data_IF_619407510061
#
_entry.id   IF_619407510061
#
_cell.length_a   1.000
_cell.length_b   1.000
_cell.length_c   1.000
_cell.angle_alpha   90.00
_cell.angle_beta   90.00
_cell.angle_gamma   90.00
#
_symmetry.space_group_name_H-M   'P 1'
#
loop_
_entity.id
_entity.type
_entity.pdbx_description
1 polymer ?
#
# COMPACT_ATOMS: atom_id res chain seq x y z
N UNK A 1 -15.01 -1.87 2.49
CA UNK A 1 -14.12 -2.66 1.74
C UNK A 1 -13.07 -3.09 2.55
N UNK A 2 -13.34 -4.54 3.02
CA UNK A 2 -12.26 -5.27 3.77
C UNK A 2 -11.52 -6.27 3.65
N UNK A 3 -10.03 -5.96 4.17
CA UNK A 3 -9.41 -7.25 3.51
C UNK A 3 -8.68 -7.53 5.10
N UNK A 4 -8.38 -9.17 5.13
CA UNK A 4 -7.00 -9.65 5.82
C UNK A 4 -7.30 -10.57 6.84
N UNK A 5 -6.92 -11.46 7.23
CA UNK A 5 -6.85 -12.15 8.44
C UNK A 5 -6.45 -13.66 7.93
N UNK A 6 -5.36 -14.29 8.48
CA UNK A 6 -4.96 -15.79 8.60
C UNK A 6 -5.63 -16.39 9.26
N UNK A 7 -6.25 -18.04 8.80
CA UNK A 7 -6.81 -18.93 9.77
C UNK A 7 -5.90 -19.74 10.12
N UNK A 8 -5.59 -20.53 11.32
CA UNK A 8 -4.02 -21.02 12.22
C UNK A 8 -5.03 -22.27 13.09
N UNK A 9 -5.85 -23.28 12.29
CA UNK A 9 -5.91 -24.33 13.03
C UNK A 9 -5.04 -25.66 12.85
N UNK A 10 -4.10 -25.95 13.68
CA UNK A 10 -3.26 -26.71 13.95
C UNK A 10 -2.64 -27.56 12.59
N UNK A 11 -3.62 -28.03 12.03
CA UNK A 11 -3.21 -28.66 10.70
C UNK A 11 -4.00 -28.52 9.52
N UNK A 12 -4.87 -26.79 9.39
CA UNK A 12 -5.25 -26.98 8.45
C UNK A 12 -4.87 -25.85 7.22
N UNK A 13 -5.75 -25.18 6.33
CA UNK A 13 -4.91 -24.08 5.01
C UNK A 13 -5.48 -22.59 6.04
N UNK A 14 -4.59 -21.76 5.71
CA UNK A 14 -4.87 -20.39 6.23
C UNK A 14 -5.50 -19.70 5.13
N UNK A 15 -6.62 -19.22 5.52
CA UNK A 15 -7.68 -18.93 4.43
C UNK A 15 -7.63 -16.97 4.79
N UNK A 16 -7.62 -16.98 3.41
CA UNK A 16 -7.75 -15.33 3.98
C UNK A 16 -9.28 -14.72 2.82
N UNK A 17 -10.01 -14.19 3.70
CA UNK A 17 -11.40 -13.52 3.18
C UNK A 17 -11.75 -12.31 2.81
N UNK A 18 -11.75 -11.67 1.63
CA UNK A 18 -12.32 -10.25 1.15
C UNK A 18 -13.53 -10.00 1.30
N UNK A 19 -14.51 -9.21 2.18
CA UNK A 19 -15.73 -9.45 3.32
C UNK A 19 -16.17 -8.04 2.43
N UNK A 20 -16.80 -8.11 1.21
CA UNK A 20 -17.42 -6.59 1.42
C UNK A 20 -19.12 -6.79 2.09
N UNK A 21 -19.34 -5.51 2.65
CA UNK A 21 -20.26 -5.19 3.04
C UNK A 21 -20.54 -6.26 4.73
N UNK A 22 -19.50 -6.49 5.11
CA UNK A 22 -19.31 -7.30 6.72
C UNK A 22 -20.06 -8.35 6.51
N UNK A 23 -20.45 -9.20 5.67
CA UNK A 23 -21.46 -10.61 5.80
C UNK A 23 -20.67 -12.06 6.53
N UNK A 24 -19.52 -11.68 6.22
CA UNK A 24 -18.39 -12.74 6.91
C UNK A 24 -18.13 -12.53 8.17
N UNK A 25 -18.16 -11.47 8.91
CA UNK A 25 -17.86 -11.02 10.32
C UNK A 25 -17.68 -12.10 11.43
N UNK A 26 -19.15 -12.77 11.44
CA UNK A 26 -19.63 -12.95 12.68
C UNK A 26 -19.16 -14.60 12.22
N UNK A 27 -19.06 -15.40 10.65
CA UNK A 27 -18.50 -16.62 10.36
C UNK A 27 -17.05 -16.60 11.06
N UNK A 28 -16.40 -15.28 10.56
CA UNK A 28 -14.98 -15.51 10.88
C UNK A 28 -14.32 -15.11 12.15
N UNK A 29 -15.31 -14.80 13.12
CA UNK A 29 -15.06 -14.26 14.16
C UNK A 29 -15.28 -15.90 15.24
N UNK A 30 -16.59 -16.69 14.76
CA UNK A 30 -17.16 -18.02 15.27
C UNK A 30 -16.32 -18.64 14.69
N UNK A 31 -15.49 -18.80 13.55
CA UNK A 31 -14.41 -19.82 13.09
C UNK A 31 -13.16 -19.61 14.14
N UNK A 32 -12.84 -18.83 14.85
CA UNK A 32 -12.10 -17.92 15.97
C UNK A 32 -10.46 -17.45 14.61
N UNK A 33 -11.12 -16.78 13.72
CA UNK A 33 -10.27 -15.70 12.83
C UNK A 33 -10.25 -14.46 13.34
N UNK A 34 -9.41 -13.21 12.81
CA UNK A 34 -9.53 -12.34 13.27
C UNK A 34 -10.20 -11.76 12.20
N UNK A 35 -11.09 -10.51 12.94
CA UNK A 35 -11.60 -9.71 11.58
C UNK A 35 -11.04 -8.43 11.53
N UNK A 36 -10.17 -7.66 10.65
CA UNK A 36 -9.94 -6.38 10.56
C UNK A 36 -11.01 -5.86 9.54
N UNK A 37 -12.07 -4.64 10.04
CA UNK A 37 -12.58 -3.31 9.46
C UNK A 37 -12.00 -2.60 9.12
N UNK A 38 -11.89 -2.15 7.49
CA UNK A 38 -11.47 -1.12 6.80
C UNK A 38 -12.62 -0.14 7.25
N UNK A 39 -12.60 0.86 7.26
CA UNK A 39 -13.35 2.22 7.49
C UNK A 39 -13.13 2.95 7.08
N UNK A 40 -13.94 3.76 5.75
CA UNK A 40 -13.18 5.12 4.98
C UNK A 40 -12.82 5.91 5.99
N UNK A 41 -11.33 7.08 5.62
CA UNK A 41 -11.16 7.98 6.44
C UNK A 41 -10.31 7.26 8.04
N UNK A 42 -10.53 6.53 7.78
CA UNK A 42 -9.46 5.45 9.40
C UNK A 42 -8.15 4.91 9.14
N UNK A 43 -7.39 5.15 9.38
CA UNK A 43 -6.03 4.44 8.87
C UNK A 43 -6.20 2.95 9.08
N UNK A 44 -5.66 2.50 8.08
CA UNK A 44 -5.78 0.93 8.41
C UNK A 44 -4.61 0.04 9.16
N UNK A 45 -3.60 1.17 9.11
CA UNK A 45 -2.42 0.46 9.62
C UNK A 45 -1.33 -0.45 8.43
N UNK A 46 -1.72 -0.32 7.35
CA UNK A 46 -0.97 -0.88 6.37
C UNK A 46 -0.09 0.48 5.84
N UNK A 47 1.61 -0.32 5.75
CA UNK A 47 1.99 0.32 5.23
C UNK A 47 3.40 -0.48 4.24
N UNK A 48 3.19 -1.15 3.36
CA UNK A 48 4.50 -1.87 2.68
C UNK A 48 5.54 -1.80 2.37
N UNK A 49 5.64 -0.17 2.39
CA UNK A 49 7.31 -0.10 2.69
C UNK A 49 8.02 -0.42 3.88
N UNK A 50 7.16 -0.73 5.00
CA UNK A 50 7.80 -0.98 6.13
C UNK A 50 7.63 -2.73 6.26
N UNK A 51 7.65 -3.39 5.32
CA UNK A 51 7.79 -4.68 5.21
C UNK A 51 8.97 -5.52 5.37
N UNK A 52 9.65 -6.38 5.44
CA UNK A 52 10.82 -7.07 5.94
C UNK A 52 11.54 -6.90 4.33
N UNK A 53 12.96 -6.77 4.68
CA UNK A 53 13.76 -7.11 3.24
C UNK A 53 14.02 -8.00 2.39
N UNK A 54 13.54 -8.69 1.23
CA UNK A 54 13.66 -9.95 1.04
C UNK A 54 13.47 -9.34 -1.05
N UNK A 55 13.91 -10.40 -1.77
CA UNK A 55 13.81 -10.18 -3.36
C UNK A 55 12.08 -10.00 -3.82
N UNK A 56 11.36 -11.09 -3.39
CA UNK A 56 9.57 -10.89 -3.38
C UNK A 56 9.00 -10.47 -2.89
N UNK A 57 9.76 -9.27 -1.54
CA UNK A 57 9.12 -8.14 -1.08
C UNK A 57 9.51 -7.15 -2.42
N UNK A 58 10.89 -6.90 -2.52
CA UNK A 58 11.12 -5.40 -3.63
C UNK A 58 10.47 -5.83 -4.70
N UNK A 59 9.92 -6.71 -5.66
CA UNK A 59 9.03 -7.12 -6.58
C UNK A 59 7.83 -6.60 -6.61
N UNK A 60 7.22 -6.92 -5.37
CA UNK A 60 5.72 -6.73 -5.18
C UNK A 60 5.70 -5.36 -4.92
N UNK A 61 6.81 -4.59 -3.90
CA UNK A 61 6.52 -2.91 -4.12
C UNK A 61 6.82 -2.27 -5.16
N UNK A 62 7.74 -3.30 -6.07
CA UNK A 62 7.27 -2.76 -7.82
C UNK A 62 6.82 -2.32 -8.25
N UNK A 63 5.77 -3.45 -8.39
CA UNK A 63 4.37 -3.96 -8.62
C UNK A 63 3.34 -3.07 -8.13
N UNK A 64 3.48 -2.84 -6.88
CA UNK A 64 2.12 -1.96 -6.09
C UNK A 64 2.18 -0.51 -6.68
N UNK A 65 3.78 -0.20 -6.48
CA UNK A 65 3.73 1.25 -6.69
C UNK A 65 3.47 1.71 -8.14
N UNK A 66 3.86 0.75 -9.23
CA UNK A 66 3.22 1.09 -11.01
C UNK A 66 1.61 1.07 -10.64
N UNK A 67 1.00 -0.12 -10.17
CA UNK A 67 -0.30 -0.13 -9.89
C UNK A 67 -1.03 1.50 -9.37
N UNK A 68 -0.15 1.82 -8.30
CA UNK A 68 -0.75 3.08 -7.91
C UNK A 68 -0.98 4.58 -8.13
N UNK A 69 0.65 4.84 -9.11
CA UNK A 69 1.05 5.33 -10.50
C UNK A 69 0.32 5.49 -11.24
N UNK A 70 -0.18 4.30 -12.10
CA UNK A 70 -0.17 4.49 -13.49
C UNK A 70 -1.83 5.37 -13.62
N UNK A 71 -1.32 6.23 -14.91
CA UNK A 71 -2.57 6.83 -15.81
C UNK A 71 -3.48 6.22 -16.26
N UNK A 72 -5.03 6.79 -16.20
CA UNK A 72 -6.29 6.37 -16.82
C UNK A 72 -5.42 5.82 -18.83
N UNK A 73 -5.96 4.69 -19.44
CA UNK A 73 -5.40 4.62 -20.61
C UNK A 73 -3.92 4.13 -20.64
N UNK A 74 -3.20 4.26 -20.28
CA UNK A 74 -1.91 4.08 -20.39
C UNK A 74 -1.09 3.25 -20.08
N UNK A 75 0.25 2.54 -20.12
CA UNK A 75 1.36 1.39 -19.55
C UNK A 75 2.18 3.31 -19.04
N UNK A 76 2.73 2.87 -18.08
CA UNK A 76 4.06 3.76 -17.49
C UNK A 76 5.02 3.66 -18.63
N UNK A 77 5.59 4.90 -18.85
CA UNK A 77 6.97 4.76 -19.68
C UNK A 77 8.15 4.66 -19.35
N UNK A 78 8.96 4.15 -19.79
CA UNK A 78 10.18 3.51 -19.44
C UNK A 78 10.88 4.91 -18.28
N UNK A 79 10.86 6.29 -18.67
CA UNK A 79 11.30 7.11 -17.58
C UNK A 79 10.88 6.52 -16.50
N UNK A 80 9.43 6.88 -16.44
CA UNK A 80 8.61 6.75 -15.04
C UNK A 80 8.68 5.50 -14.54
N UNK A 81 8.87 4.34 -14.60
CA UNK A 81 9.12 3.02 -13.90
C UNK A 81 10.94 3.41 -13.60
N UNK A 82 11.72 4.27 -14.47
CA UNK A 82 13.21 4.15 -13.32
C UNK A 82 12.74 5.50 -12.48
N UNK A 83 12.09 6.14 -12.65
CA UNK A 83 12.23 7.32 -11.54
C UNK A 83 11.10 6.74 -10.20
N UNK A 84 9.90 5.89 -10.62
CA UNK A 84 9.57 5.06 -9.42
C UNK A 84 10.87 3.98 -8.76
N UNK A 85 11.73 3.31 -9.46
CA UNK A 85 12.45 2.74 -8.68
C UNK A 85 13.55 3.65 -8.39
N UNK A 86 14.00 4.48 -8.76
CA UNK A 86 14.67 5.07 -7.97
C UNK A 86 14.05 5.94 -6.47
N UNK A 87 13.01 6.38 -7.13
CA UNK A 87 12.12 6.76 -5.50
C UNK A 87 11.87 6.10 -4.50
N UNK A 88 11.83 4.72 -4.80
CA UNK A 88 11.91 3.42 -4.22
C UNK A 88 13.10 2.96 -3.47
N UNK A 89 14.76 3.15 -3.96
CA UNK A 89 15.34 2.57 -3.59
C UNK A 89 15.53 4.05 -2.38
N UNK A 90 15.27 5.58 -3.03
CA UNK A 90 16.10 6.27 -1.72
C UNK A 90 15.10 6.13 -0.75
N UNK A 91 13.18 5.90 -0.65
CA UNK A 91 12.87 4.99 0.52
C UNK A 91 13.21 4.47 1.18
N UNK A 92 13.76 3.05 1.07
CA UNK A 92 14.51 1.78 1.37
C UNK A 92 15.84 2.13 2.06
N UNK A 93 16.04 3.29 1.63
CA UNK A 93 17.34 3.17 2.22
C UNK A 93 17.37 4.25 3.69
N UNK A 94 16.03 5.00 3.89
CA UNK A 94 15.70 5.47 4.90
C UNK A 94 15.42 4.58 6.11
N UNK A 95 15.37 4.56 7.60
CA UNK A 95 15.02 3.75 8.45
C UNK A 95 13.57 3.49 8.32
N UNK A 96 13.40 2.60 8.85
CA UNK A 96 11.88 1.96 8.82
C UNK A 96 11.16 2.71 9.10
N UNK A 97 11.16 3.35 10.17
CA UNK A 97 9.76 4.30 10.68
C UNK A 97 9.51 5.28 9.96
N UNK A 98 10.72 5.73 9.20
CA UNK A 98 10.38 6.80 8.25
C UNK A 98 9.80 6.26 6.61
N UNK A 99 9.81 5.04 6.46
CA UNK A 99 9.45 4.92 5.51
C UNK A 99 8.00 4.65 5.17
N UNK A 100 7.44 5.51 4.46
CA UNK A 100 6.06 6.71 4.05
C UNK A 100 6.10 7.01 2.58
N UNK A 101 4.62 7.23 1.76
CA UNK A 101 4.54 6.90 0.66
C UNK A 101 4.80 8.77 0.41
N UNK A 102 4.34 9.00 1.19
CA UNK A 102 4.84 10.86 1.97
C UNK A 102 5.99 11.17 1.66
N UNK A 103 6.90 10.38 2.13
CA UNK A 103 8.50 10.49 1.63
C UNK A 103 8.80 9.63 0.02
N UNK A 104 8.02 8.83 -0.05
CA UNK A 104 8.62 8.53 -1.37
C UNK A 104 8.44 9.46 -2.63
N UNK A 105 7.45 9.99 -2.14
CA UNK A 105 7.10 11.42 -3.47
C UNK A 105 8.28 12.65 -3.12
N UNK A 106 8.71 12.96 -2.33
CA UNK A 106 9.92 13.43 -2.26
C UNK A 106 11.32 13.64 -2.84
N UNK A 107 11.11 12.31 -3.33
CA UNK A 107 12.58 11.58 -5.06
C UNK A 107 11.67 11.75 -6.13
N UNK A 108 10.45 12.40 -6.17
CA UNK A 108 9.98 12.47 -7.74
C UNK A 108 10.04 14.10 -8.08
N UNK A 109 9.36 14.30 -9.14
CA UNK A 109 9.51 15.51 -9.77
C UNK A 109 8.10 16.36 -9.49
N UNK A 110 8.10 17.07 -8.76
CA UNK A 110 6.88 17.55 -7.84
C UNK A 110 6.49 18.69 -9.21
N UNK A 111 7.13 19.30 -10.22
CA UNK A 111 6.61 20.25 -11.45
C UNK A 111 5.42 20.22 -12.44
N UNK A 112 5.54 18.51 -12.66
CA UNK A 112 5.09 17.85 -13.42
C UNK A 112 3.41 17.73 -13.06
N UNK A 113 2.70 18.10 -13.45
CA UNK A 113 0.87 18.28 -12.87
C UNK A 113 0.26 16.84 -13.42
N UNK A 114 1.03 16.20 -14.42
CA UNK A 114 0.63 14.86 -14.92
C UNK A 114 1.66 13.68 -14.74
N UNK A 115 2.45 14.39 -14.09
CA UNK A 115 3.81 12.90 -13.22
C UNK A 115 3.49 12.07 -12.18
N UNK A 116 4.13 11.83 -11.67
CA UNK A 116 4.37 10.38 -11.03
C UNK A 116 4.11 11.28 -9.11
N UNK A 117 4.59 12.44 -9.21
CA UNK A 117 4.38 13.03 -7.91
C UNK A 117 2.63 13.25 -7.90
N UNK A 118 2.12 13.69 -8.89
CA UNK A 118 0.64 14.29 -8.69
C UNK A 118 0.06 12.89 -8.46
N UNK A 119 0.18 12.15 -9.42
CA UNK A 119 -0.45 10.94 -9.32
C UNK A 119 -0.87 9.93 -8.03
N UNK A 120 0.79 10.12 -7.34
CA UNK A 120 0.72 9.47 -5.90
C UNK A 120 0.46 10.21 -5.06
N UNK A 121 0.13 11.87 -5.41
CA UNK A 121 -0.35 12.61 -4.17
C UNK A 121 -1.54 12.34 -3.18
N UNK A 122 -2.57 11.55 -4.43
CA UNK A 122 -3.57 11.16 -3.78
C UNK A 122 -3.26 9.62 -2.83
N UNK A 123 -2.72 9.25 -2.59
CA UNK A 123 -2.27 8.06 -1.34
C UNK A 123 -1.40 8.94 -0.23
N UNK A 124 -0.98 10.19 -0.46
CA UNK A 124 0.31 10.91 0.88
C UNK A 124 -0.47 11.96 1.68
N UNK A 125 -0.16 11.68 2.59
CA UNK A 125 -0.86 12.14 3.78
C UNK A 125 -0.20 13.95 3.50
N UNK A 126 1.14 14.41 3.26
CA UNK A 126 1.97 15.21 3.29
C UNK A 126 1.27 15.87 2.13
N UNK A 127 0.22 15.36 0.97
CA UNK A 127 -0.24 16.40 0.40
C UNK A 127 -1.86 16.52 0.23
N UNK A 128 -2.68 16.23 1.53
CA UNK A 128 -3.93 16.06 1.83
C UNK A 128 -4.19 14.89 1.35
N UNK A 129 -4.07 13.89 0.06
CA UNK A 129 -4.70 13.34 -0.21
C UNK A 129 -5.94 12.39 0.57
N UNK A 130 -6.36 11.85 -0.49
CA UNK A 130 -7.75 11.15 -0.21
C UNK A 130 -8.06 9.87 0.45
N UNK A 131 -6.94 9.27 0.02
CA UNK A 131 -6.41 8.17 0.28
C UNK A 131 -5.17 7.82 0.97
N UNK A 132 -4.70 8.32 1.30
CA UNK A 132 -3.35 8.61 2.44
C UNK A 132 -3.90 7.61 3.40
N UNK A 133 -5.14 7.79 4.34
CA UNK A 133 -5.45 6.76 5.01
C UNK A 133 -5.08 5.64 5.00
N UNK A 134 -5.06 5.05 3.52
CA UNK A 134 -4.99 3.16 3.40
C UNK A 134 -3.77 2.94 3.46
N UNK A 135 -2.88 3.56 2.72
CA UNK A 135 -1.19 2.88 2.78
C UNK A 135 0.16 3.82 3.57
N UNK A 136 -0.47 5.12 3.51
CA UNK A 136 0.59 5.95 4.30
C UNK A 136 0.79 6.31 5.75
N UNK A 137 0.54 5.17 6.59
CA UNK A 137 0.66 4.88 7.76
C UNK A 137 2.28 4.83 8.29
N UNK A 138 2.34 5.90 9.59
CA UNK A 138 3.42 5.63 10.78
C UNK A 138 2.90 4.05 11.40
N UNK A 139 3.95 2.98 11.76
CA UNK A 139 3.77 2.03 11.94
C UNK A 139 3.99 1.88 13.93
#
# INVERSE_FOLDING_TARGET
MGFWSRCSSAAGPTQVILDKDRGLEILVRALGGAYLPLRNGRPTGFNPLQLPAGPEQLEFLRTWLQLLARPAGRALTVRETRDLEQALQGTLALAVPQRRLSRLVEFLDATDPEGLHARLAGWCECAGGEYAWVFDNAR
#
